data_IF_999501679634
#
_entry.id   IF_999501679634
#
_cell.length_a   1.000
_cell.length_b   1.000
_cell.length_c   1.000
_cell.angle_alpha   90.00
_cell.angle_beta   90.00
_cell.angle_gamma   90.00
#
_symmetry.space_group_name_H-M   'P 1'
#
loop_
_entity.id
_entity.type
_entity.pdbx_description
1 polymer ?
#
# COMPACT_ATOMS: atom_id res chain seq x y z
N UNK A 1 -5.44 -38.52 -5.00
CA UNK A 1 -5.19 -39.00 -6.58
C UNK A 1 -5.59 -37.96 -7.05
N UNK A 2 -6.75 -36.72 -7.26
CA UNK A 2 -7.38 -36.09 -8.20
C UNK A 2 -5.82 -34.85 -8.31
N UNK A 3 -5.84 -34.34 -7.48
CA UNK A 3 -4.72 -32.83 -7.47
C UNK A 3 -3.64 -33.40 -7.86
N UNK A 4 -3.20 -34.41 -8.16
CA UNK A 4 -1.53 -34.70 -8.88
C UNK A 4 -1.80 -34.66 -10.71
N UNK A 5 -3.07 -35.19 -10.96
CA UNK A 5 -3.17 -35.65 -12.42
C UNK A 5 -3.58 -34.02 -12.96
N UNK A 6 -4.60 -33.32 -12.48
CA UNK A 6 -4.97 -32.37 -13.07
C UNK A 6 -3.56 -30.91 -13.20
N UNK A 7 -2.39 -31.43 -12.29
CA UNK A 7 -1.12 -30.86 -12.01
C UNK A 7 -0.73 -30.97 -13.53
N UNK A 8 -0.41 -32.18 -13.40
CA UNK A 8 0.69 -32.52 -14.53
C UNK A 8 -0.30 -32.05 -15.85
N UNK A 9 -1.21 -32.50 -15.74
CA UNK A 9 -2.21 -31.96 -17.43
C UNK A 9 -1.84 -30.70 -18.07
N UNK A 10 -1.88 -29.90 -16.76
CA UNK A 10 -1.84 -28.15 -17.15
C UNK A 10 -0.96 -27.96 -16.34
N UNK A 11 0.76 -28.45 -17.12
CA UNK A 11 1.33 -27.76 -16.10
C UNK A 11 2.10 -26.82 -17.32
N UNK A 12 2.20 -26.63 -18.53
CA UNK A 12 2.72 -25.40 -19.08
C UNK A 12 2.09 -24.39 -19.10
N UNK A 13 0.43 -24.99 -18.97
CA UNK A 13 -0.36 -23.11 -18.73
C UNK A 13 0.16 -22.76 -17.32
N UNK A 14 0.11 -23.48 -15.90
CA UNK A 14 1.34 -23.29 -14.84
C UNK A 14 1.85 -22.50 -14.60
N UNK A 15 3.06 -23.34 -15.55
CA UNK A 15 4.31 -23.02 -15.66
C UNK A 15 4.43 -21.30 -16.40
N UNK A 16 3.76 -20.92 -17.35
CA UNK A 16 3.28 -20.15 -17.81
C UNK A 16 3.18 -18.89 -17.02
N UNK A 17 2.17 -19.01 -16.30
CA UNK A 17 1.50 -18.01 -14.87
C UNK A 17 2.00 -17.59 -13.70
N UNK A 18 2.77 -18.37 -12.84
CA UNK A 18 3.64 -18.40 -12.07
C UNK A 18 5.10 -18.66 -12.56
N UNK A 19 5.43 -18.57 -13.89
CA UNK A 19 6.54 -18.56 -13.95
C UNK A 19 6.95 -17.26 -15.10
N UNK A 20 5.93 -16.48 -15.19
CA UNK A 20 6.29 -15.03 -15.93
C UNK A 20 6.36 -14.30 -14.68
N UNK A 21 7.33 -13.12 -14.86
CA UNK A 21 7.91 -12.35 -14.23
C UNK A 21 6.21 -11.53 -13.31
N UNK A 22 5.33 -11.26 -13.93
CA UNK A 22 4.37 -11.10 -13.73
C UNK A 22 3.73 -11.72 -12.48
N UNK A 23 3.43 -12.98 -12.62
CA UNK A 23 2.87 -14.05 -11.37
C UNK A 23 3.71 -13.91 -9.92
N UNK A 24 5.20 -14.20 -10.44
CA UNK A 24 6.46 -14.09 -9.42
C UNK A 24 6.36 -12.46 -9.12
N UNK A 25 5.59 -11.65 -9.35
CA UNK A 25 6.25 -10.40 -8.66
C UNK A 25 4.33 -10.10 -7.98
N UNK A 26 3.44 -10.98 -8.14
CA UNK A 26 2.31 -10.72 -7.41
C UNK A 26 1.82 -11.94 -6.36
N UNK A 27 3.13 -12.73 -6.43
CA UNK A 27 3.30 -13.95 -5.47
C UNK A 27 4.10 -12.86 -4.54
N UNK A 28 5.25 -12.09 -4.57
CA UNK A 28 6.21 -11.69 -3.81
C UNK A 28 5.32 -10.76 -2.84
N UNK A 29 4.38 -9.96 -3.94
CA UNK A 29 3.39 -8.82 -3.40
C UNK A 29 2.97 -9.26 -2.29
N UNK A 30 2.15 -10.53 -2.55
CA UNK A 30 1.03 -11.14 -1.48
C UNK A 30 1.96 -12.05 -0.62
N UNK A 31 3.32 -12.11 -0.52
CA UNK A 31 3.93 -12.39 1.03
C UNK A 31 3.77 -11.37 1.40
N UNK A 32 3.88 -9.92 1.87
CA UNK A 32 3.51 -8.74 2.51
C UNK A 32 2.01 -8.52 2.99
N UNK A 33 1.08 -9.54 2.99
CA UNK A 33 -0.20 -9.42 3.32
C UNK A 33 -0.02 -9.69 4.35
N UNK A 34 -0.37 -9.08 5.22
CA UNK A 34 -0.92 -8.99 6.99
C UNK A 34 -1.89 -10.19 7.27
N UNK A 35 -0.75 -11.40 8.48
CA UNK A 35 -1.30 -12.27 8.54
C UNK A 35 -2.79 -12.57 8.66
N UNK A 36 -3.72 -13.26 8.10
CA UNK A 36 -5.12 -13.08 8.75
C UNK A 36 -6.24 -12.44 7.83
N UNK A 37 -5.33 -11.69 6.97
CA UNK A 37 -6.17 -10.77 5.87
C UNK A 37 -6.85 -11.26 4.99
N UNK A 38 -7.56 -10.79 4.17
CA UNK A 38 -8.51 -11.54 3.25
C UNK A 38 -7.62 -10.24 2.27
N UNK A 39 -6.85 -11.19 1.13
CA UNK A 39 -6.46 -10.50 -0.37
C UNK A 39 -7.05 -10.94 -1.46
N UNK A 40 -7.90 -9.33 -1.92
CA UNK A 40 -8.84 -9.18 -3.35
C UNK A 40 -7.65 -9.52 -4.59
N UNK A 41 -7.87 -10.53 -5.25
CA UNK A 41 -6.89 -9.59 -7.11
C UNK A 41 -8.25 -10.41 -7.54
N UNK A 42 -8.30 -9.00 -8.53
CA UNK A 42 -9.49 -9.47 -9.67
C UNK A 42 -9.13 -11.01 -10.15
N UNK A 43 -10.10 -11.60 -10.51
CA UNK A 43 -9.71 -13.21 -11.68
C UNK A 43 -9.30 -12.72 -12.77
N UNK A 44 -8.03 -13.04 -12.33
CA UNK A 44 -6.81 -13.40 -14.10
C UNK A 44 -5.66 -14.44 -13.66
N UNK A 45 -4.91 -13.47 -14.08
CA UNK A 45 -3.54 -14.59 -14.26
C UNK A 45 -2.77 -14.74 -13.03
N UNK A 46 -2.80 -13.13 -12.64
CA UNK A 46 -2.35 -12.78 -11.65
C UNK A 46 -2.87 -13.70 -10.14
N UNK A 47 -4.51 -13.69 -10.00
CA UNK A 47 -5.05 -14.55 -9.20
C UNK A 47 -4.65 -15.51 -9.04
N UNK A 48 -4.33 -16.27 -10.57
CA UNK A 48 -4.12 -17.83 -10.61
C UNK A 48 -2.75 -17.66 -9.96
N UNK A 49 -1.68 -17.04 -9.82
CA UNK A 49 -0.75 -17.02 -10.26
C UNK A 49 -0.71 -17.29 -8.24
N UNK A 50 -1.24 -16.69 -7.35
CA UNK A 50 -1.11 -16.07 -5.58
C UNK A 50 -2.44 -17.62 -5.59
N UNK A 51 -3.01 -18.08 -5.98
CA UNK A 51 -4.03 -19.18 -5.85
C UNK A 51 -3.09 -20.69 -5.89
N UNK A 52 -2.36 -20.58 -6.85
CA UNK A 52 -1.20 -21.59 -7.14
C UNK A 52 0.00 -21.88 -6.10
N UNK A 53 0.43 -20.51 -6.01
CA UNK A 53 1.43 -20.52 -4.76
C UNK A 53 0.83 -21.04 -3.36
N UNK A 54 -0.38 -20.57 -3.28
CA UNK A 54 -1.37 -20.77 -2.02
C UNK A 54 -1.40 -21.98 -2.17
N UNK A 55 -2.63 -22.35 -3.02
CA UNK A 55 -3.38 -24.45 -2.77
C UNK A 55 -2.31 -25.23 -3.44
N UNK A 56 -1.30 -25.01 -4.25
CA UNK A 56 -0.19 -26.31 -4.64
C UNK A 56 0.90 -26.23 -4.01
N UNK A 57 1.61 -24.71 -3.82
CA UNK A 57 3.29 -24.53 -3.46
C UNK A 57 2.87 -24.48 -1.86
N UNK A 58 1.75 -24.68 -1.03
CA UNK A 58 1.94 -24.27 0.55
C UNK A 58 2.34 -23.04 0.50
N UNK A 59 2.50 -22.06 -0.17
CA UNK A 59 2.95 -20.97 0.23
C UNK A 59 1.39 -20.02 0.89
N UNK A 60 1.89 -18.63 1.59
CA UNK A 60 0.77 -18.13 1.47
C UNK A 60 -0.60 -18.79 2.42
N UNK A 61 -0.04 -19.50 3.67
CA UNK A 61 -1.17 -19.85 4.14
C UNK A 61 -1.62 -19.16 5.01
N UNK A 62 -1.02 -18.20 5.86
CA UNK A 62 -1.07 -16.68 5.88
C UNK A 62 -2.52 -15.73 5.79
N UNK A 63 -2.78 -15.76 4.91
CA UNK A 63 -3.98 -15.41 4.00
C UNK A 63 -5.28 -15.85 3.42
N UNK A 64 -6.32 -15.25 3.68
CA UNK A 64 -7.27 -15.83 2.16
C UNK A 64 -7.60 -14.79 0.87
N UNK A 65 -7.37 -15.79 -0.36
CA UNK A 65 -7.75 -15.06 -1.38
C UNK A 65 -9.13 -15.28 -1.82
N UNK A 66 -9.31 -14.41 -2.44
CA UNK A 66 -10.33 -13.94 -2.97
C UNK A 66 -10.51 -13.12 -4.71
N UNK A 67 -11.47 -13.12 -5.08
CA UNK A 67 -11.77 -12.56 -6.50
C UNK A 67 -12.76 -11.48 -6.20
N UNK A 68 -12.68 -10.76 -7.34
CA UNK A 68 -13.52 -9.36 -7.48
C UNK A 68 -15.48 -10.08 -6.92
N UNK A 69 -15.72 -11.03 -6.91
CA UNK A 69 -17.06 -11.41 -6.76
C UNK A 69 -17.64 -11.45 -5.65
N UNK A 70 -16.65 -11.56 -4.48
CA UNK A 70 -16.85 -11.84 -3.41
C UNK A 70 -17.42 -10.92 -2.33
N UNK A 71 -17.97 -11.55 -1.46
CA UNK A 71 -18.93 -9.93 -0.74
C UNK A 71 -17.84 -9.39 0.28
N UNK A 72 -17.57 -8.23 -0.03
CA UNK A 72 -17.11 -6.88 0.03
C UNK A 72 -17.61 -6.49 1.31
N UNK A 73 -18.29 -6.51 1.71
CA UNK A 73 -19.42 -5.83 2.92
C UNK A 73 -18.90 -6.29 4.12
N UNK A 74 -18.99 -7.98 3.92
CA UNK A 74 -19.12 -8.85 5.12
C UNK A 74 -17.53 -9.20 5.29
N UNK A 75 -17.00 -9.21 4.37
CA UNK A 75 -14.82 -8.99 4.53
C UNK A 75 -14.37 -7.84 5.36
N UNK A 76 -14.87 -6.99 4.62
CA UNK A 76 -14.27 -5.54 5.81
C UNK A 76 -14.87 -5.44 6.82
N UNK A 77 -16.53 -6.01 7.06
CA UNK A 77 -16.86 -6.31 8.63
C UNK A 77 -15.97 -7.16 9.07
N UNK A 78 -15.77 -7.95 8.69
CA UNK A 78 -15.28 -9.29 9.59
C UNK A 78 -13.91 -9.61 10.06
N UNK A 79 -12.77 -8.81 9.06
CA UNK A 79 -11.50 -8.50 9.06
C UNK A 79 -11.07 -7.52 8.06
N UNK A 80 -9.27 -7.80 8.35
CA UNK A 80 -8.49 -6.74 7.12
C UNK A 80 -8.99 -7.20 5.91
N UNK A 81 -9.67 -6.23 4.95
CA UNK A 81 -10.18 -6.89 3.20
C UNK A 81 -8.49 -6.08 2.45
N UNK A 82 -7.59 -6.63 1.87
CA UNK A 82 -6.79 -5.93 1.16
C UNK A 82 -6.98 -5.84 -0.10
N UNK A 83 -6.19 -5.57 -1.11
CA UNK A 83 -6.10 -5.26 -2.31
C UNK A 83 -4.55 -4.47 -2.89
N UNK A 84 -4.23 -5.28 -4.13
CA UNK A 84 -2.79 -4.14 -4.35
C UNK A 84 -2.85 -3.35 -4.97
N UNK A 85 -2.26 -2.13 -5.01
CA UNK A 85 -3.03 -0.74 -5.46
C UNK A 85 -3.26 -0.57 -6.88
N UNK A 86 -2.20 -1.13 -7.64
CA UNK A 86 -3.02 -1.13 -9.14
C UNK A 86 -4.08 -1.49 -9.69
N UNK A 87 -4.74 -2.20 -8.54
CA UNK A 87 -5.94 -2.85 -8.98
C UNK A 87 -7.04 -1.30 -8.99
N UNK A 88 -6.86 -0.19 -8.50
CA UNK A 88 -7.56 0.88 -8.68
C UNK A 88 -7.80 1.36 -9.87
N UNK A 89 -6.98 1.56 -10.56
CA UNK A 89 -6.94 1.20 -12.40
C UNK A 89 -7.56 0.76 -13.11
N UNK A 90 -8.32 -0.43 -12.34
CA UNK A 90 -9.75 -1.31 -13.49
C UNK A 90 -10.84 -1.07 -12.10
N UNK A 91 -10.70 -1.08 -10.80
CA UNK A 91 -11.56 -1.36 -9.59
C UNK A 91 -11.50 0.09 -9.04
N UNK A 92 -11.64 1.29 -9.48
CA UNK A 92 -11.73 2.48 -8.78
C UNK A 92 -12.72 2.79 -7.43
N UNK A 93 -11.90 3.20 -6.80
CA UNK A 93 -12.95 4.01 -5.40
C UNK A 93 -14.23 4.04 -5.45
N UNK A 94 -14.76 4.22 -6.42
CA UNK A 94 -16.15 4.31 -6.71
C UNK A 94 -16.44 3.02 -7.00
N UNK A 95 -16.16 2.22 -7.59
CA UNK A 95 -16.57 0.96 -8.08
C UNK A 95 -16.72 -0.33 -6.30
N UNK A 96 -15.24 0.33 -5.61
CA UNK A 96 -15.76 -0.15 -4.45
C UNK A 96 -16.82 0.03 -3.11
N UNK A 97 -17.06 1.52 -3.43
CA UNK A 97 -18.13 1.72 -2.65
C UNK A 97 -19.18 1.52 -3.66
N UNK A 98 -19.87 0.97 -4.34
CA UNK A 98 -20.82 0.43 -5.53
C UNK A 98 -20.89 -0.64 -4.66
N UNK A 99 -19.73 -1.93 -4.68
CA UNK A 99 -20.03 -3.72 -3.95
C UNK A 99 -20.12 -3.73 -3.05
N UNK A 100 -19.54 -2.38 -1.69
CA UNK A 100 -19.60 -2.28 -0.52
C UNK A 100 -21.07 -2.33 -0.11
N UNK A 101 -21.71 -0.86 -0.95
CA UNK A 101 -22.75 0.15 -1.18
C UNK A 101 -22.67 1.20 0.45
N UNK A 102 -21.41 1.46 0.68
CA UNK A 102 -21.26 2.59 1.86
C UNK A 102 -20.12 3.21 0.95
N UNK A 103 -19.58 4.33 2.02
CA UNK A 103 -17.63 4.95 1.85
C UNK A 103 -17.06 4.22 1.82
N UNK A 104 -15.80 4.39 1.84
CA UNK A 104 -14.70 3.56 2.09
C UNK A 104 -13.69 4.12 2.78
N UNK A 105 -12.50 3.97 2.95
CA UNK A 105 -11.48 4.52 3.79
C UNK A 105 -10.17 3.42 3.57
N UNK A 106 -9.40 4.39 3.11
CA UNK A 106 -7.86 3.41 2.56
C UNK A 106 -6.33 3.81 3.39
N UNK A 107 -5.99 2.82 3.52
CA UNK A 107 -4.55 3.38 4.39
C UNK A 107 -4.01 2.26 3.55
N UNK A 108 -2.47 2.21 3.49
CA UNK A 108 -1.77 1.07 3.46
C UNK A 108 -1.46 0.17 4.57
N UNK A 109 -1.89 -1.09 4.12
CA UNK A 109 -1.18 -2.22 5.01
C UNK A 109 -0.12 -2.83 4.71
N UNK A 110 0.68 -2.72 3.64
CA UNK A 110 2.28 -2.76 3.32
C UNK A 110 2.60 -2.03 1.97
N UNK A 111 3.72 -2.45 1.64
CA UNK A 111 3.88 -1.52 0.26
C UNK A 111 3.32 -2.52 -0.82
N UNK A 112 2.43 -1.31 -1.30
CA UNK A 112 1.98 -1.74 -2.60
C UNK A 112 0.50 -2.21 -2.22
N UNK A 113 -0.07 -2.47 -1.33
CA UNK A 113 -1.05 -2.92 -0.89
C UNK A 113 -1.86 -1.46 -0.09
N UNK A 114 -3.43 -2.08 -0.28
CA UNK A 114 -4.17 -1.24 0.46
C UNK A 114 -5.72 -1.66 1.32
N UNK A 115 -5.49 -1.36 2.45
CA UNK A 115 -6.69 -1.85 3.15
C UNK A 115 -7.85 -1.05 2.80
N UNK A 116 -8.71 -1.95 2.81
CA UNK A 116 -10.56 -1.38 2.16
C UNK A 116 -11.35 -1.21 3.65
N UNK A 117 -11.27 -0.24 4.19
CA UNK A 117 -12.42 0.25 5.72
C UNK A 117 -13.47 0.56 5.31
N UNK A 118 -14.45 -0.27 6.37
CA UNK A 118 -15.90 0.54 5.96
C UNK A 118 -15.96 1.77 7.41
N UNK A 119 -14.89 2.35 8.10
CA UNK A 119 -15.08 3.09 9.16
C UNK A 119 -13.89 3.86 8.63
N UNK A 120 -13.28 5.39 9.27
CA UNK A 120 -12.11 5.85 9.21
C UNK A 120 -11.36 5.55 10.68
N UNK A 121 -9.88 5.58 10.01
CA UNK A 121 -9.52 5.51 11.41
C UNK A 121 -9.43 7.09 12.39
N UNK A 122 -9.57 6.88 13.39
CA UNK A 122 -9.30 8.47 13.97
C UNK A 122 -8.17 8.63 14.57
N UNK A 123 -7.83 9.74 14.61
CA UNK A 123 -6.48 10.52 15.06
C UNK A 123 -7.07 11.06 16.62
N UNK A 124 -5.99 10.82 17.50
CA UNK A 124 -6.36 11.73 18.57
C UNK A 124 -6.63 13.56 18.06
N UNK A 125 -6.78 14.11 18.62
CA UNK A 125 -6.62 15.28 18.27
C UNK A 125 -5.98 16.54 18.24
N UNK A 126 -5.95 16.63 16.75
CA UNK A 126 -4.75 17.44 16.24
C UNK A 126 -5.16 19.04 15.74
N UNK A 127 -4.46 19.88 15.89
CA UNK A 127 -4.73 21.35 15.75
C UNK A 127 -4.44 21.86 14.74
N UNK A 128 -3.58 20.98 13.49
CA UNK A 128 -2.87 21.54 12.08
C UNK A 128 -3.07 20.12 11.34
N UNK A 129 -3.22 20.50 10.08
CA UNK A 129 -2.73 18.49 9.04
C UNK A 129 -1.11 18.86 9.85
N UNK A 130 -0.85 17.44 10.24
CA UNK A 130 0.29 16.76 10.81
C UNK A 130 0.55 16.10 10.56
N UNK A 131 1.58 15.44 10.47
CA UNK A 131 2.22 14.07 11.04
C UNK A 131 1.93 13.54 12.50
N UNK A 132 1.29 12.92 12.88
CA UNK A 132 0.95 12.21 14.30
C UNK A 132 1.24 10.99 14.16
N UNK A 133 1.87 9.98 13.73
CA UNK A 133 2.95 8.99 13.97
C UNK A 133 3.92 9.04 12.53
N UNK A 134 5.12 8.25 13.11
CA UNK A 134 6.20 8.04 11.69
C UNK A 134 7.60 7.59 12.68
N UNK A 135 7.40 6.22 11.65
CA UNK A 135 8.33 5.31 11.76
C UNK A 135 9.56 4.70 11.08
N UNK A 136 10.34 4.21 10.70
CA UNK A 136 11.33 3.51 9.77
C UNK A 136 11.33 2.13 10.15
N UNK A 137 11.27 1.19 9.61
CA UNK A 137 10.94 0.01 9.71
C UNK A 137 12.46 -0.50 8.64
N UNK A 138 13.04 -0.93 9.46
CA UNK A 138 14.47 -1.95 8.31
C UNK A 138 14.40 -3.73 7.91
N UNK A 139 14.20 -3.76 6.56
CA UNK A 139 13.68 -5.00 6.05
C UNK A 139 15.30 -5.47 5.30
N UNK A 140 15.65 -6.55 5.00
CA UNK A 140 17.11 -6.85 4.32
C UNK A 140 17.21 -6.19 3.40
N UNK A 141 16.34 -5.96 1.93
CA UNK A 141 16.52 -5.10 0.86
C UNK A 141 16.03 -3.87 1.26
N UNK A 142 14.94 -3.42 2.05
CA UNK A 142 13.95 -2.28 1.77
C UNK A 142 14.42 -1.23 3.17
N UNK A 143 13.87 -0.10 3.19
CA UNK A 143 14.06 0.53 4.61
C UNK A 143 12.42 1.55 3.64
N UNK A 144 11.76 1.11 5.33
CA UNK A 144 9.57 1.34 5.08
C UNK A 144 9.86 2.81 6.16
N UNK A 145 9.28 3.78 5.10
CA UNK A 145 8.93 4.83 6.21
C UNK A 145 7.50 4.54 6.12
N UNK A 146 7.04 4.42 7.48
CA UNK A 146 5.13 4.48 7.79
C UNK A 146 4.95 6.01 8.23
N UNK A 147 4.21 6.37 7.72
CA UNK A 147 3.53 7.75 8.32
C UNK A 147 2.08 8.00 8.72
N UNK A 148 1.66 8.37 9.38
CA UNK A 148 0.12 8.81 9.54
C UNK A 148 0.18 9.93 9.80
N UNK A 149 -0.99 10.67 8.99
CA UNK A 149 -1.04 11.94 8.82
C UNK A 149 -2.52 12.21 9.16
N UNK A 150 -2.68 13.46 9.77
CA UNK A 150 -4.40 14.18 10.31
C UNK A 150 -4.51 15.04 10.13
N UNK A 151 -5.72 15.73 10.27
CA UNK A 151 -5.60 16.89 10.13
C UNK A 151 -7.37 17.04 10.69
N UNK A 152 -7.38 18.28 11.61
CA UNK A 152 -8.36 19.23 12.34
C UNK A 152 -9.57 19.32 11.50
N UNK A 153 -10.13 19.44 10.15
CA UNK A 153 -10.98 19.93 9.19
C UNK A 153 -10.43 19.18 7.78
N UNK A 154 -11.60 18.95 7.21
CA UNK A 154 -10.86 18.94 5.58
C UNK A 154 -9.88 19.23 5.03
N UNK A 155 -8.85 19.31 4.31
CA UNK A 155 -7.70 19.90 3.79
C UNK A 155 -8.66 20.74 2.34
N UNK A 156 -8.47 21.87 2.52
CA UNK A 156 -8.89 22.10 1.14
C UNK A 156 -8.31 22.38 -0.65
N UNK A 157 -7.21 21.46 -0.36
CA UNK A 157 -6.26 21.26 -1.38
C UNK A 157 -5.74 20.34 -1.61
N UNK A 158 -5.55 19.37 -2.71
CA UNK A 158 -4.28 18.17 -2.42
C UNK A 158 -3.19 18.54 -2.35
N UNK A 159 -2.53 18.17 -2.01
CA UNK A 159 -0.97 17.94 -1.67
C UNK A 159 -0.31 16.81 -1.97
N UNK A 160 0.67 17.25 -2.80
CA UNK A 160 1.73 15.33 -2.62
C UNK A 160 2.69 15.08 -2.15
N UNK A 161 2.78 14.22 -1.66
CA UNK A 161 3.69 13.68 -0.54
C UNK A 161 5.40 13.28 -1.44
N UNK A 162 5.94 14.42 -0.62
CA UNK A 162 7.97 13.80 -0.68
C UNK A 162 8.37 13.06 0.37
N UNK A 163 9.37 11.83 -0.38
CA UNK A 163 9.98 11.16 0.50
C UNK A 163 11.16 10.67 0.26
N UNK A 164 12.19 11.38 0.56
CA UNK A 164 13.75 11.32 0.17
C UNK A 164 14.77 10.34 0.70
N UNK A 165 14.95 9.55 0.58
CA UNK A 165 16.47 8.33 1.51
C UNK A 165 17.73 9.61 1.13
N UNK A 166 18.36 10.05 1.88
CA UNK A 166 20.22 11.03 2.09
C UNK A 166 20.79 9.97 2.25
N UNK A 167 22.39 10.65 1.62
CA UNK A 167 23.47 10.36 2.37
C UNK A 167 23.84 10.96 3.26
N UNK A 168 25.06 10.54 3.81
CA UNK A 168 25.75 11.92 5.10
C UNK A 168 26.16 13.47 4.62
N UNK A 169 26.03 13.30 3.01
CA UNK A 169 26.41 14.30 2.59
C UNK A 169 25.06 15.15 2.22
N UNK A 170 23.82 14.78 2.67
CA UNK A 170 22.96 15.42 2.18
C UNK A 170 22.34 15.76 1.04
N UNK A 171 22.80 14.41 -0.05
CA UNK A 171 22.43 14.37 -1.45
C UNK A 171 21.48 12.75 -1.25
N UNK A 172 20.17 12.92 -2.53
CA UNK A 172 19.28 12.20 -2.51
C UNK A 172 19.95 11.09 -3.14
N UNK A 173 19.73 9.83 -2.32
CA UNK A 173 20.41 8.14 -3.47
C UNK A 173 19.02 7.35 -3.58
N UNK A 174 17.79 7.58 -3.17
CA UNK A 174 15.97 7.26 -3.54
C UNK A 174 15.25 8.39 -3.00
N UNK A 175 14.02 7.99 -3.74
CA UNK A 175 13.00 8.49 -3.31
C UNK A 175 11.76 7.93 -3.96
N UNK A 176 10.85 7.97 -2.68
CA UNK A 176 9.30 7.33 -2.93
C UNK A 176 8.42 8.38 -3.26
N UNK A 177 7.92 9.36 -3.82
CA UNK A 177 7.70 10.72 -4.08
C UNK A 177 5.90 10.11 -4.67
N UNK A 178 4.78 10.84 -4.34
CA UNK A 178 3.53 10.34 -4.86
C UNK A 178 2.56 11.32 -5.00
N UNK A 179 1.82 11.04 -5.77
CA UNK A 179 0.64 12.86 -6.25
C UNK A 179 -0.27 12.99 -4.73
N UNK A 180 -0.10 11.91 -3.89
CA UNK A 180 -1.41 11.98 -3.30
C UNK A 180 -0.68 10.74 -1.69
N UNK A 181 -1.42 10.77 -0.34
CA UNK A 181 -0.74 9.69 0.50
C UNK A 181 -1.85 8.75 -0.09
N UNK A 182 -1.31 6.92 0.50
CA UNK A 182 -1.80 5.81 0.05
C UNK A 182 -1.47 5.60 -1.28
N UNK A 183 -0.37 5.83 -2.24
CA UNK A 183 -0.04 5.32 -3.53
C UNK A 183 -0.88 6.58 -4.20
N UNK A 184 -1.63 7.63 -3.96
CA UNK A 184 -2.17 8.52 -5.00
C UNK A 184 -3.64 8.17 -4.79
N UNK A 185 -4.00 7.47 -4.21
CA UNK A 185 -5.29 7.05 -3.64
C UNK A 185 -5.88 7.62 -2.66
N UNK A 186 -5.76 8.39 -1.87
CA UNK A 186 -5.95 9.20 -0.44
C UNK A 186 -5.81 10.70 -0.84
N UNK A 187 -6.32 11.36 -1.58
CA UNK A 187 -6.23 12.91 -1.84
C UNK A 187 -6.53 13.12 -0.60
N UNK A 188 -6.38 14.45 -0.23
CA UNK A 188 -6.29 15.54 1.17
C UNK A 188 -7.85 15.68 1.10
N UNK A 189 -8.45 16.40 -0.02
CA UNK A 189 -9.70 17.41 0.18
C UNK A 189 -10.60 15.95 -0.06
N UNK A 190 -10.36 14.53 -0.04
CA UNK A 190 -11.30 13.43 0.46
C UNK A 190 -11.40 13.02 1.89
N UNK A 191 -10.72 13.79 2.92
CA UNK A 191 -10.26 13.64 3.78
C UNK A 191 -11.31 13.81 4.93
N UNK A 192 -11.77 12.89 6.08
CA UNK A 192 -12.81 13.93 7.06
C UNK A 192 -11.94 14.35 8.41
N UNK A 193 -12.54 15.32 8.88
CA UNK A 193 -12.14 16.29 9.91
C UNK A 193 -11.57 14.82 10.99
N UNK A 194 -9.95 15.05 11.58
CA UNK A 194 -9.54 14.04 12.36
C UNK A 194 -9.66 12.56 11.95
N UNK A 195 -9.57 12.53 10.86
CA UNK A 195 -9.17 11.01 10.12
C UNK A 195 -7.63 11.04 9.74
N UNK A 196 -7.63 9.73 10.75
CA UNK A 196 -5.94 9.43 10.18
C UNK A 196 -5.70 8.52 9.14
N UNK A 197 -4.57 8.98 8.37
CA UNK A 197 -4.75 8.05 7.19
C UNK A 197 -3.20 7.88 7.12
N UNK A 198 -3.08 6.71 7.05
CA UNK A 198 -2.06 5.72 7.24
C UNK A 198 -1.11 5.40 6.02
N UNK A 199 0.24 5.19 5.68
CA UNK A 199 0.88 5.47 4.40
C UNK A 199 1.96 4.17 4.47
N UNK A 200 2.55 4.32 3.94
CA UNK A 200 3.82 3.38 4.20
C UNK A 200 4.72 3.23 2.54
N UNK A 201 5.99 3.83 2.83
CA UNK A 201 6.42 4.21 1.45
C UNK A 201 8.03 3.45 1.65
N UNK A 202 7.91 3.06 0.49
CA UNK A 202 9.14 1.56 0.69
C UNK A 202 10.43 2.50 -0.28
N UNK A 203 11.47 2.70 0.33
CA UNK A 203 12.62 2.31 -0.40
C UNK A 203 13.78 1.23 -0.44
N UNK A 204 14.63 1.89 -1.31
CA UNK A 204 15.27 1.00 -1.35
C UNK A 204 16.77 0.64 0.01
N UNK A 205 17.20 -0.19 0.66
CA UNK A 205 18.22 -0.46 1.22
C UNK A 205 19.51 0.26 1.04
N UNK A 206 20.16 0.70 1.27
CA UNK A 206 21.43 1.48 0.70
C UNK A 206 22.34 1.62 1.74
N UNK A 207 23.44 1.51 1.22
CA UNK A 207 24.87 2.05 2.39
C UNK A 207 24.66 3.38 2.28
N UNK A 208 25.27 4.17 3.53
CA UNK A 208 25.11 4.88 3.52
C UNK A 208 24.44 5.93 3.25
N UNK A 209 23.00 4.94 3.54
CA UNK A 209 21.88 6.16 4.02
C UNK A 209 21.69 6.55 5.10
N UNK A 210 21.57 7.99 5.53
CA UNK A 210 21.58 8.63 6.81
C UNK A 210 20.12 9.00 7.49
N UNK A 211 19.29 9.75 6.30
CA UNK A 211 18.43 10.47 6.98
C UNK A 211 17.40 10.10 5.96
N UNK A 212 16.00 9.70 6.35
CA UNK A 212 14.97 9.71 4.94
C UNK A 212 14.07 11.31 5.57
N UNK A 213 14.15 12.16 4.94
CA UNK A 213 13.36 13.54 4.48
C UNK A 213 11.99 13.14 3.89
N UNK A 214 11.43 13.88 4.67
CA UNK A 214 9.64 13.66 4.27
C UNK A 214 8.99 14.20 4.49
N UNK A 215 7.53 14.80 3.48
CA UNK A 215 6.28 15.74 3.59
C UNK A 215 5.66 15.96 2.92
N UNK A 216 5.07 16.93 2.80
CA UNK A 216 3.63 17.53 1.85
C UNK A 216 4.11 18.58 1.39
N UNK A 217 3.72 18.49 -0.28
CA UNK A 217 4.13 19.81 -0.50
C UNK A 217 2.70 20.25 -2.26
N UNK A 218 2.88 21.17 -2.40
CA UNK A 218 2.40 21.50 -3.46
C UNK A 218 3.50 22.34 -4.74
N UNK A 219 2.86 22.32 -6.09
CA UNK A 219 3.65 22.98 -7.14
C UNK A 219 2.78 24.06 -6.91
N UNK A 220 3.65 25.36 -7.01
CA UNK A 220 3.15 27.07 -7.25
C UNK A 220 2.69 26.94 -8.87
N UNK A 221 1.87 28.27 -9.42
CA UNK A 221 1.93 28.12 -10.54
C UNK A 221 3.01 28.63 -11.55
N UNK A 222 3.84 28.88 -11.06
CA UNK A 222 4.98 29.51 -11.88
C UNK A 222 6.19 27.88 -11.41
N UNK A 223 5.64 26.72 -11.46
CA UNK A 223 6.45 25.79 -11.42
C UNK A 223 7.02 25.35 -10.08
N UNK A 224 7.61 26.30 -9.61
CA UNK A 224 8.32 26.14 -8.07
C UNK A 224 6.95 25.26 -7.34
N UNK A 225 8.56 24.06 -6.37
CA UNK A 225 7.41 23.64 -5.30
C UNK A 225 7.80 24.42 -3.95
N UNK A 226 6.74 24.14 -2.92
CA UNK A 226 6.09 24.90 -1.52
C UNK A 226 5.95 23.61 -0.85
N UNK A 227 7.11 23.42 0.43
CA UNK A 227 6.87 22.26 1.02
C UNK A 227 5.88 22.87 2.28
N UNK A 228 5.06 22.65 2.59
CA UNK A 228 3.59 22.72 3.21
C UNK A 228 4.15 22.08 4.98
N UNK A 229 4.36 20.61 4.91
CA UNK A 229 4.96 19.74 5.57
C UNK A 229 6.44 19.29 5.62
N UNK A 230 7.42 19.47 6.79
CA UNK A 230 8.82 18.88 6.03
C UNK A 230 9.18 17.87 7.70
N UNK A 231 9.75 16.44 7.37
CA UNK A 231 10.42 16.18 9.07
C UNK A 231 11.57 15.48 8.20
N UNK A 232 12.34 15.04 9.11
CA UNK A 232 13.95 14.02 9.01
C UNK A 232 13.66 13.12 10.20
N UNK A 233 14.18 12.03 9.09
CA UNK A 233 14.27 10.92 10.54
C UNK A 233 15.70 10.25 10.02
N UNK A 234 16.28 10.06 10.86
CA UNK A 234 17.49 9.19 11.12
C UNK A 234 17.18 7.78 10.70
N UNK A 235 18.14 7.16 9.73
CA UNK A 235 17.96 5.49 9.58
C UNK A 235 18.78 4.92 9.82
N UNK A 236 18.74 3.87 11.51
CA UNK A 236 19.39 3.77 12.11
C UNK A 236 19.64 1.92 11.40
N UNK A 237 19.02 1.38 10.07
CA UNK A 237 19.24 -0.24 9.66
C UNK A 237 20.95 -0.27 9.56
N UNK A 238 20.41 -1.59 10.13
CA UNK A 238 22.42 -2.00 9.91
C UNK A 238 22.79 -2.24 8.28
N UNK A 239 23.64 -1.38 7.74
CA UNK A 239 24.15 -1.82 6.28
C UNK A 239 25.02 -3.05 6.76
#
# INVERSE_FOLDING_TARGET
MVRGALVVQNQPFIEQLTGDRTGLETISLAEHTPPGATLMIPWGSRHFAVGFARDVLGMLDHLQLVDHKANFRDLAADGLLVTPEYTFYNHPVTWWQEQIGAPVYLSAAAPLLVQISLTPERAPAVNALDTIDSAIECHDDAIWLRVTWASPQTPEADLSVFVHLLDDNGAVIAQADQSAPVYGWRPLTGWLPGEAVSDIYALPAATGASTIRYGLYYQRPDESFENVLEYELPVTCAA
#
